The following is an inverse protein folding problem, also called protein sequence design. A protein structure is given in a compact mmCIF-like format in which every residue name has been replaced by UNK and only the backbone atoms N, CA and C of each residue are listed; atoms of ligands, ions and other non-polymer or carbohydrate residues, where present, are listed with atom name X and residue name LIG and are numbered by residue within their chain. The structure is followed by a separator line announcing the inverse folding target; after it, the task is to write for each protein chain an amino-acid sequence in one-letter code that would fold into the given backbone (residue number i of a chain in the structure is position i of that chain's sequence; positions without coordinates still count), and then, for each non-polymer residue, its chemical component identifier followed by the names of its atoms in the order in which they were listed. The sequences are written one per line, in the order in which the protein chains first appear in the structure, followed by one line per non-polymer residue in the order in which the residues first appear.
data_IF_335385622495
#
_entry.id   IF_335385622495
#
_cell.length_a   1.000
_cell.length_b   1.000
_cell.length_c   1.000
_cell.angle_alpha   90.00
_cell.angle_beta   90.00
_cell.angle_gamma   90.00
#
_symmetry.space_group_name_H-M   'P 1'
#
loop_
_entity.id
_entity.type
_entity.pdbx_description
1 polymer ?
#
# COMPACT_ATOMS: atom_id res chain seq x y z
N UNK A 1 52.34 3.69 22.53
CA UNK A 1 51.75 4.62 22.52
C UNK A 1 51.78 5.32 21.25
N UNK A 2 50.77 4.92 19.96
CA UNK A 2 49.55 4.41 20.39
C UNK A 2 48.88 3.10 18.99
N UNK A 3 49.06 2.32 19.44
CA UNK A 3 48.31 1.61 18.80
C UNK A 3 47.01 2.18 18.36
N UNK A 4 47.16 2.55 16.46
CA UNK A 4 46.26 2.99 16.29
C UNK A 4 45.30 1.99 14.83
N UNK A 5 44.64 0.76 16.27
CA UNK A 5 43.68 0.02 15.74
C UNK A 5 42.82 0.71 14.60
N UNK A 6 43.13 0.50 13.00
CA UNK A 6 42.52 0.52 11.88
C UNK A 6 40.87 -0.80 12.38
N UNK A 7 40.58 -0.13 12.68
CA UNK A 7 39.08 -0.90 12.38
C UNK A 7 38.25 -1.02 11.53
N UNK A 8 38.52 -1.30 10.74
CA UNK A 8 37.92 -1.26 9.01
C UNK A 8 36.10 -1.95 9.55
N UNK A 9 35.72 -0.70 9.61
CA UNK A 9 33.80 -1.19 9.29
C UNK A 9 33.72 -1.90 8.30
N UNK A 10 33.48 -2.94 7.69
CA UNK A 10 32.81 -3.52 6.65
C UNK A 10 31.03 -3.27 7.00
N UNK A 11 30.76 -2.19 6.46
CA UNK A 11 29.33 -1.94 6.45
C UNK A 11 28.50 -3.09 5.09
N UNK A 12 28.25 -4.01 6.45
CA UNK A 12 27.52 -5.30 5.65
C UNK A 12 25.89 -4.43 5.24
N UNK A 13 25.63 -4.54 4.07
CA UNK A 13 24.19 -4.23 2.94
C UNK A 13 23.30 -5.37 3.52
N UNK A 14 22.50 -5.44 4.24
CA UNK A 14 21.40 -5.95 4.88
C UNK A 14 20.44 -5.49 3.97
N UNK A 15 20.11 -7.06 3.02
CA UNK A 15 18.81 -6.62 1.82
C UNK A 15 17.41 -6.24 2.92
N UNK A 16 17.13 -5.14 1.91
CA UNK A 16 15.84 -4.58 2.39
C UNK A 16 14.40 -5.40 1.87
N UNK A 17 13.60 -6.45 2.70
CA UNK A 17 13.05 -7.43 1.95
C UNK A 17 11.63 -6.51 2.02
N UNK A 18 11.25 -5.99 0.83
CA UNK A 18 9.98 -4.78 0.41
C UNK A 18 8.96 -5.81 1.12
N UNK A 19 7.92 -5.50 1.88
CA UNK A 19 6.58 -5.76 2.74
C UNK A 19 5.86 -6.35 1.54
N UNK A 20 5.45 -7.61 1.40
CA UNK A 20 4.30 -8.15 0.90
C UNK A 20 3.03 -7.35 0.85
N UNK A 21 2.61 -6.36 -0.10
CA UNK A 21 1.24 -5.88 -0.12
C UNK A 21 0.04 -7.12 -0.74
N UNK A 22 -0.73 -7.34 -0.01
CA UNK A 22 -1.46 -7.99 0.45
C UNK A 22 -3.33 -7.40 -0.26
N UNK A 23 -4.40 -7.58 -1.05
CA UNK A 23 -5.75 -7.22 -1.27
C UNK A 23 -6.31 -7.34 0.27
N UNK A 24 -6.39 -8.56 1.28
CA UNK A 24 -6.80 -8.36 2.79
C UNK A 24 -6.23 -8.14 3.53
N UNK A 25 -5.04 -7.88 3.62
CA UNK A 25 -4.73 -7.09 5.04
C UNK A 25 -4.39 -5.51 4.30
N UNK A 26 -4.33 -4.96 3.20
CA UNK A 26 -3.38 -3.53 3.08
C UNK A 26 -4.18 -2.62 2.15
N UNK A 27 -5.16 -3.23 1.51
CA UNK A 27 -6.04 -2.73 0.34
C UNK A 27 -7.04 -2.84 0.69
N UNK A 28 -7.81 -3.88 1.19
CA UNK A 28 -9.63 -3.65 1.10
C UNK A 28 -9.61 -2.87 2.83
N UNK A 29 -9.15 -3.06 3.83
CA UNK A 29 -9.45 -1.93 4.87
C UNK A 29 -9.44 -0.49 4.35
N UNK A 30 -8.73 0.09 3.90
CA UNK A 30 -8.91 1.18 3.17
C UNK A 30 -9.75 1.65 1.72
N UNK A 31 -9.99 0.79 1.15
CA UNK A 31 -11.21 1.00 0.31
C UNK A 31 -12.92 1.05 0.85
N UNK A 32 -12.91 -0.20 1.95
CA UNK A 32 -13.82 -0.33 2.86
C UNK A 32 -14.03 1.07 3.87
N UNK A 33 -13.03 1.37 4.48
CA UNK A 33 -13.12 2.65 5.33
C UNK A 33 -13.43 4.15 4.70
N UNK A 34 -13.02 3.99 3.25
CA UNK A 34 -13.13 5.51 2.40
C UNK A 34 -13.90 5.83 1.37
N UNK A 35 -13.84 4.26 0.72
CA UNK A 35 -14.83 4.35 -0.75
C UNK A 35 -16.46 3.84 -0.59
N UNK A 36 -16.28 2.89 0.19
CA UNK A 36 -16.75 1.98 0.11
C UNK A 36 -18.36 1.90 0.92
N UNK A 37 -18.52 2.95 1.61
CA UNK A 37 -19.62 3.95 2.56
C UNK A 37 -20.24 4.08 1.31
N UNK A 38 -19.80 4.92 0.38
CA UNK A 38 -20.71 5.34 -0.71
C UNK A 38 -21.00 4.64 -2.36
N UNK A 39 -19.59 3.91 -2.19
CA UNK A 39 -19.87 2.53 -3.63
C UNK A 39 -20.17 1.13 -3.33
N UNK A 40 -20.86 1.25 -2.91
CA UNK A 40 -21.70 -0.09 -2.35
C UNK A 40 -23.24 -0.89 -3.48
N UNK A 41 -23.45 -1.74 -3.14
CA UNK A 41 -24.92 -1.77 -4.01
C UNK A 41 -25.92 -0.93 -3.68
N UNK A 42 -27.31 -0.52 -4.16
CA UNK A 42 -28.43 0.08 -3.39
C UNK A 42 -27.81 1.61 -2.96
N UNK A 43 -26.32 2.12 -2.72
CA UNK A 43 -26.31 3.29 -2.29
C UNK A 43 -26.13 4.99 -3.80
N UNK A 44 -25.96 5.65 -3.09
CA UNK A 44 -25.57 6.71 -4.25
C UNK A 44 -24.89 6.73 -5.18
N UNK A 45 -23.79 5.78 -5.28
CA UNK A 45 -22.47 5.90 -5.99
C UNK A 45 -22.64 5.39 -7.14
N UNK A 46 -22.35 5.30 -8.37
CA UNK A 46 -22.82 5.15 -9.72
C UNK A 46 -22.13 3.35 -9.93
N UNK A 47 -21.33 3.48 -9.00
CA UNK A 47 -20.06 1.68 -9.24
C UNK A 47 -19.67 0.81 -7.71
N UNK A 48 -19.88 0.00 -7.64
CA UNK A 48 -19.52 -1.10 -6.39
C UNK A 48 -17.80 -0.68 -6.11
N UNK A 49 -17.42 -0.67 -5.01
CA UNK A 49 -16.19 -0.81 -4.76
C UNK A 49 -16.23 -2.30 -3.59
N UNK A 50 -16.59 -3.41 -3.94
CA UNK A 50 -16.55 -4.12 -2.81
C UNK A 50 -15.61 -5.61 -3.04
N UNK A 51 -15.32 -5.45 -3.91
CA UNK A 51 -14.71 -6.55 -4.23
C UNK A 51 -13.04 -6.25 -4.88
N UNK A 52 -11.92 -7.31 -4.78
CA UNK A 52 -11.08 -7.47 -5.48
C UNK A 52 -11.46 -6.56 -6.78
N UNK A 53 -11.74 -6.88 -7.62
CA UNK A 53 -12.13 -7.11 -9.33
C UNK A 53 -12.32 -5.62 -9.74
N UNK A 54 -13.60 -5.08 -8.60
CA UNK A 54 -14.33 -3.92 -8.75
C UNK A 54 -13.04 -2.56 -8.54
N UNK A 55 -12.56 -2.64 -7.33
CA UNK A 55 -11.34 -1.98 -7.56
C UNK A 55 -10.40 -1.99 -7.87
N UNK A 56 -9.52 -3.03 -8.74
CA UNK A 56 -8.70 -3.39 -9.64
C UNK A 56 -8.81 -2.87 -10.96
N UNK A 57 -9.99 -2.68 -11.59
CA UNK A 57 -10.97 -1.81 -12.52
C UNK A 57 -10.91 -0.40 -12.76
N UNK A 58 -10.73 -0.07 -11.87
CA UNK A 58 -10.41 1.68 -11.33
C UNK A 58 -9.30 2.37 -10.74
N UNK A 59 -8.74 1.18 -10.42
CA UNK A 59 -7.21 1.58 -9.72
C UNK A 59 -6.34 2.69 -9.91
N UNK A 60 -6.27 3.35 -11.59
CA UNK A 60 -6.14 4.04 -12.24
C UNK A 60 -6.80 5.79 -11.70
N UNK A 61 -8.02 5.51 -11.50
CA UNK A 61 -8.72 6.74 -11.04
C UNK A 61 -9.20 6.69 -9.47
N UNK A 62 -9.07 5.71 -9.18
CA UNK A 62 -8.37 5.91 -7.37
C UNK A 62 -7.46 6.26 -7.20
N UNK A 63 -6.16 6.17 -7.73
CA UNK A 63 -5.29 6.58 -8.14
C UNK A 63 -4.71 8.26 -7.64
N UNK A 64 -5.40 9.02 -9.15
CA UNK A 64 -5.70 9.95 -9.57
C UNK A 64 -6.64 10.84 -8.62
N UNK A 65 -7.50 10.26 -8.10
CA UNK A 65 -8.39 10.62 -7.01
C UNK A 65 -7.63 11.17 -5.59
N UNK A 66 -6.96 10.46 -5.27
CA UNK A 66 -5.92 10.45 -3.84
C UNK A 66 -4.97 11.01 -3.86
N UNK A 67 -4.46 11.65 -5.18
CA UNK A 67 -2.75 12.60 -5.04
C UNK A 67 -3.10 13.50 -4.66
N UNK A 68 -2.14 13.99 -3.86
CA UNK A 68 -2.08 15.41 -3.31
C UNK A 68 -1.29 16.26 -4.03
#
# INVERSE_FOLDING_TARGET
MTLRTLLLLTAATIPATAQTVTWAEHIAPIIYNNCTKCHRAGQVAPFTLASYSDVKQRARTIASVTQS
#
